data_IF_659595263556
#
_entry.id   IF_659595263556
#
_cell.length_a   1.000
_cell.length_b   1.000
_cell.length_c   1.000
_cell.angle_alpha   90.00
_cell.angle_beta   90.00
_cell.angle_gamma   90.00
#
_symmetry.space_group_name_H-M   'P 1'
#
loop_
_entity.id
_entity.type
_entity.pdbx_description
1 polymer ?
#
# COMPACT_ATOMS: atom_id res chain seq x y z
N UNK A 1 -19.86 -17.51 9.72
CA UNK A 1 -18.38 -17.19 9.34
C UNK A 1 -17.98 -17.12 8.51
N UNK A 2 -18.37 -17.88 7.71
CA UNK A 2 -18.17 -18.33 5.75
C UNK A 2 -18.03 -16.78 5.16
N UNK A 3 -19.19 -16.50 5.38
CA UNK A 3 -19.10 -14.32 4.77
C UNK A 3 -18.05 -13.66 5.09
N UNK A 4 -17.82 -13.67 6.65
CA UNK A 4 -16.65 -13.06 7.07
C UNK A 4 -15.66 -13.17 6.46
N UNK A 5 -15.01 -14.58 6.15
CA UNK A 5 -13.93 -15.06 5.77
C UNK A 5 -14.17 -14.59 4.10
N UNK A 6 -14.78 -14.71 3.83
CA UNK A 6 -14.80 -14.36 2.04
C UNK A 6 -15.18 -12.75 2.02
N UNK A 7 -15.21 -11.70 3.29
CA UNK A 7 -15.15 -10.73 3.25
C UNK A 7 -14.13 -10.10 3.45
N UNK A 8 -13.22 -10.37 4.16
CA UNK A 8 -11.66 -10.52 5.11
C UNK A 8 -10.76 -10.91 3.29
N UNK A 9 -10.86 -11.97 3.33
CA UNK A 9 -10.29 -12.48 1.45
C UNK A 9 -10.37 -11.45 0.57
N UNK A 10 -11.89 -11.08 0.37
CA UNK A 10 -11.53 -9.77 -1.26
C UNK A 10 -11.02 -8.68 -0.92
N UNK A 11 -10.67 -8.16 0.60
CA UNK A 11 -10.40 -7.42 1.35
C UNK A 11 -8.77 -7.23 1.19
N UNK A 12 -8.00 -8.21 2.15
CA UNK A 12 -6.92 -8.78 1.02
C UNK A 12 -6.12 -8.74 -0.30
N UNK A 13 -6.65 -9.52 -1.00
CA UNK A 13 -7.10 -9.34 -2.45
C UNK A 13 -7.02 -7.89 -2.86
N UNK A 14 -7.82 -7.21 -2.84
CA UNK A 14 -8.43 -5.41 -3.15
C UNK A 14 -7.02 -4.44 -2.92
N UNK A 15 -6.19 -5.01 -1.53
CA UNK A 15 -5.19 -4.05 -1.16
C UNK A 15 -3.66 -4.73 -2.19
N UNK A 16 -3.82 -6.14 -2.16
CA UNK A 16 -2.19 -6.86 -2.57
C UNK A 16 -2.66 -6.63 -3.72
N UNK A 17 -3.58 -6.53 -4.50
CA UNK A 17 -3.05 -6.62 -6.05
C UNK A 17 -3.16 -5.31 -6.65
N UNK A 18 -3.17 -3.99 -6.32
CA UNK A 18 -2.79 -2.83 -6.75
C UNK A 18 -1.33 -2.94 -6.08
N UNK A 19 -1.08 -3.62 -4.91
CA UNK A 19 0.61 -3.69 -4.76
C UNK A 19 1.87 -4.44 -5.74
N UNK A 20 1.31 -5.19 -5.80
CA UNK A 20 1.51 -6.65 -7.20
C UNK A 20 1.52 -5.78 -8.19
N UNK A 21 0.70 -4.69 -8.70
CA UNK A 21 0.28 -3.88 -9.94
C UNK A 21 1.85 -2.98 -9.76
N UNK A 22 2.13 -1.97 -8.94
CA UNK A 22 2.56 -1.69 -8.51
C UNK A 22 4.41 -2.27 -8.88
N UNK A 23 4.65 -3.49 -8.33
CA UNK A 23 6.09 -4.23 -8.30
C UNK A 23 6.25 -4.09 -9.66
N UNK A 24 5.23 -5.11 -10.36
CA UNK A 24 5.08 -5.21 -12.19
C UNK A 24 5.23 -3.95 -12.73
N UNK A 25 4.94 -2.99 -12.77
CA UNK A 25 5.71 -1.75 -13.26
C UNK A 25 6.59 -0.98 -13.05
N UNK A 26 7.19 -1.36 -11.72
CA UNK A 26 8.56 -0.57 -11.28
C UNK A 26 9.60 -1.60 -11.41
N UNK A 27 9.25 -2.96 -12.03
CA UNK A 27 10.08 -4.25 -11.68
C UNK A 27 11.75 -3.96 -12.74
N UNK A 28 11.63 -2.91 -13.96
CA UNK A 28 12.64 -2.56 -14.43
C UNK A 28 13.47 -1.41 -13.94
N UNK A 29 12.91 -0.56 -13.20
CA UNK A 29 13.66 0.40 -12.59
C UNK A 29 14.92 0.77 -11.73
N UNK A 30 15.87 1.66 -11.82
CA UNK A 30 16.90 1.46 -10.57
C UNK A 30 16.04 1.46 -9.86
N UNK A 31 16.74 0.96 -8.95
CA UNK A 31 16.62 0.35 -7.46
C UNK A 31 16.46 1.61 -6.17
N UNK A 32 17.06 2.75 -6.64
CA UNK A 32 16.14 4.13 -5.52
C UNK A 32 14.84 4.18 -5.87
N UNK A 33 14.92 4.37 -7.10
CA UNK A 33 13.43 4.62 -7.47
C UNK A 33 12.48 3.29 -7.47
N UNK A 34 12.51 2.39 -7.64
CA UNK A 34 12.19 1.27 -7.33
C UNK A 34 11.64 1.33 -5.89
N UNK A 35 12.42 1.46 -4.94
CA UNK A 35 12.47 1.40 -3.69
C UNK A 35 11.24 2.43 -2.86
N UNK A 36 11.72 3.44 -3.76
CA UNK A 36 10.98 4.90 -3.16
C UNK A 36 9.36 4.61 -3.46
N UNK A 37 9.11 4.20 -4.83
CA UNK A 37 7.63 4.18 -5.35
C UNK A 37 6.88 2.62 -4.24
N UNK A 38 7.94 1.66 -4.00
CA UNK A 38 6.88 0.35 -3.72
C UNK A 38 6.77 0.50 -1.97
N UNK A 39 7.85 1.14 -1.21
CA UNK A 39 7.78 1.48 -0.26
C UNK A 39 6.18 3.29 0.04
N UNK A 40 6.21 4.05 -0.45
CA UNK A 40 5.08 4.66 -0.70
C UNK A 40 3.67 3.84 -1.08
N UNK A 41 3.92 2.97 -2.26
CA UNK A 41 2.70 2.56 -2.63
C UNK A 41 2.25 1.73 -1.00
N UNK A 42 3.38 1.03 -0.45
CA UNK A 42 2.57 0.02 0.74
C UNK A 42 2.56 0.69 1.59
N UNK A 43 3.25 1.75 1.98
CA UNK A 43 2.56 2.59 3.29
C UNK A 43 1.23 3.15 2.94
N UNK A 44 0.66 4.00 2.00
CA UNK A 44 -0.52 4.50 1.40
C UNK A 44 -1.27 2.82 1.18
N UNK A 45 -1.14 1.70 1.08
CA UNK A 45 -2.04 0.61 0.99
C UNK A 45 -2.56 -0.05 2.11
N UNK A 46 -0.94 -0.60 3.29
CA UNK A 46 -1.22 -0.46 4.01
C UNK A 46 -1.08 -0.47 5.39
N UNK A 47 -0.77 1.06 5.10
CA UNK A 47 -1.28 2.06 6.60
C UNK A 47 -2.25 1.19 7.89
N UNK A 48 -2.85 1.04 8.91
CA UNK A 48 -3.55 1.47 9.43
C UNK A 48 -4.79 2.70 9.46
N UNK A 49 -5.88 2.74 9.58
CA UNK A 49 -6.21 4.21 9.39
C UNK A 49 -7.43 3.74 9.97
N UNK A 50 -8.06 4.63 11.22
CA UNK A 50 -9.49 5.44 11.45
C UNK A 50 -10.46 5.82 10.14
N UNK A 51 -11.68 4.93 10.26
CA UNK A 51 -11.88 4.50 9.07
C UNK A 51 -13.72 4.72 9.74
N UNK A 52 -14.71 5.24 8.61
CA UNK A 52 -16.03 5.08 9.14
C UNK A 52 -16.67 3.68 8.72
N UNK A 53 -17.54 2.99 9.54
CA UNK A 53 -18.49 1.49 9.23
C UNK A 53 -19.87 1.29 10.02
N UNK A 54 -20.33 2.44 8.91
CA UNK A 54 -21.94 2.73 9.83
C UNK A 54 -22.37 3.35 10.97
N UNK A 55 -21.97 2.40 12.21
CA UNK A 55 -22.12 3.19 12.94
C UNK A 55 -21.06 3.49 13.82
N UNK A 56 -20.02 2.82 13.24
CA UNK A 56 -18.64 3.08 14.51
C UNK A 56 -17.27 3.09 13.72
N UNK A 57 -16.48 3.51 14.57
CA UNK A 57 -15.19 4.02 13.75
C UNK A 57 -14.51 2.69 13.80
N UNK A 58 -13.98 2.15 13.19
CA UNK A 58 -13.27 1.06 12.88
C UNK A 58 -11.83 1.52 12.03
N UNK A 59 -10.56 -0.05 12.72
CA UNK A 59 -9.86 -0.08 12.24
C UNK A 59 -9.38 -0.47 10.88
N UNK A 60 -9.31 0.28 9.52
CA UNK A 60 -9.52 -0.28 8.34
C UNK A 60 -7.52 0.42 7.62
N UNK A 61 -7.42 -0.60 6.65
CA UNK A 61 -6.11 0.08 6.16
C UNK A 61 -6.43 1.14 5.00
N UNK A 62 -5.66 2.24 5.38
CA UNK A 62 -5.94 3.17 4.67
C UNK A 62 -6.03 3.39 3.17
N UNK A 63 -5.25 2.49 2.54
CA UNK A 63 -5.69 1.70 1.28
C UNK A 63 -7.02 2.45 0.94
N UNK A 64 -7.98 1.54 1.49
CA UNK A 64 -9.56 1.57 0.98
C UNK A 64 -10.31 2.66 1.13
N UNK A 65 -9.51 3.38 2.49
CA UNK A 65 -10.61 5.10 2.32
C UNK A 65 -9.81 5.67 1.18
N UNK A 66 -8.79 5.50 0.38
CA UNK A 66 -8.28 6.38 -0.68
C UNK A 66 -8.75 5.17 -1.81
N UNK A 67 -8.54 4.17 -2.25
CA UNK A 67 -9.41 3.46 -2.92
C UNK A 67 -10.84 4.27 -3.50
N UNK A 68 -11.46 4.11 -1.92
CA UNK A 68 -12.95 4.49 -2.06
C UNK A 68 -12.91 5.95 -2.71
N UNK A 69 -12.21 6.94 -2.43
CA UNK A 69 -12.08 8.68 -2.40
C UNK A 69 -11.83 8.60 -4.16
N UNK A 70 -10.85 8.02 -4.64
CA UNK A 70 -10.66 8.11 -6.00
C UNK A 70 -11.60 7.46 -6.97
N UNK A 71 -12.50 6.68 -6.72
CA UNK A 71 -13.82 6.21 -7.18
C UNK A 71 -14.67 7.42 -7.14
N UNK A 72 -14.98 7.78 -5.80
CA UNK A 72 -16.21 8.64 -5.56
C UNK A 72 -15.51 10.18 -5.75
N UNK A 73 -14.72 10.72 -6.07
CA UNK A 73 -13.93 11.54 -5.87
C UNK A 73 -14.02 13.17 -4.73
N UNK A 74 -14.29 12.17 -3.52
CA UNK A 74 -14.62 12.75 -2.31
C UNK A 74 -13.82 13.08 -1.38
N UNK A 75 -12.89 14.14 -1.88
CA UNK A 75 -11.26 14.19 -1.48
C UNK A 75 -11.58 14.76 -0.28
N UNK A 76 -12.50 16.18 0.13
CA UNK A 76 -12.56 16.94 1.24
C UNK A 76 -13.24 15.99 2.29
N UNK A 77 -14.30 14.50 2.28
CA UNK A 77 -14.98 13.41 3.24
C UNK A 77 -13.20 12.96 3.61
N UNK A 78 -12.40 12.45 3.31
CA UNK A 78 -10.65 11.78 3.44
C UNK A 78 -10.07 12.67 4.36
N UNK A 79 -9.80 13.90 3.67
CA UNK A 79 -9.11 15.06 4.48
C UNK A 79 -9.86 15.13 5.79
N UNK A 80 -11.44 15.62 6.11
CA UNK A 80 -11.86 15.14 7.02
C UNK A 80 -11.49 14.35 8.18
N UNK A 81 -11.67 12.56 7.41
CA UNK A 81 -11.10 11.65 8.34
C UNK A 81 -9.56 11.52 8.53
N UNK A 82 -8.78 12.04 7.92
CA UNK A 82 -7.70 11.97 8.44
C UNK A 82 -7.20 13.11 9.22
N UNK A 83 -7.87 14.44 9.50
CA UNK A 83 -8.10 15.56 10.41
C UNK A 83 -8.51 15.21 11.45
N UNK A 84 -9.14 14.29 11.95
CA UNK A 84 -9.85 14.04 13.24
C UNK A 84 -9.20 12.60 14.07
N UNK A 85 -7.83 12.28 13.58
CA UNK A 85 -7.13 11.74 14.34
C UNK A 85 -5.27 12.09 13.79
N UNK A 86 -5.33 13.08 13.81
CA UNK A 86 -3.69 13.49 13.20
C UNK A 86 -2.72 12.91 13.77
N UNK A 87 -2.43 13.00 14.77
CA UNK A 87 -1.56 11.76 16.12
C UNK A 87 -0.99 10.73 15.48
N UNK A 88 -2.35 9.52 15.43
CA UNK A 88 -2.41 8.42 15.34
C UNK A 88 -2.21 8.57 13.35
N UNK A 89 -2.84 9.05 12.84
CA UNK A 89 -1.94 8.83 10.86
C UNK A 89 -0.66 9.33 11.11
N UNK A 90 -0.08 10.26 11.66
CA UNK A 90 1.42 10.77 11.55
C UNK A 90 1.81 9.53 12.04
N UNK A 91 1.77 9.25 13.45
CA UNK A 91 2.65 7.82 13.77
C UNK A 91 2.39 6.22 12.80
N UNK A 92 1.13 6.28 12.11
CA UNK A 92 0.96 4.97 11.71
C UNK A 92 1.71 4.93 10.42
N UNK A 93 1.97 6.13 9.60
CA UNK A 93 2.08 6.28 8.46
C UNK A 93 3.68 6.55 8.71
N UNK A 94 4.45 6.54 9.63
CA UNK A 94 5.84 6.86 9.74
C UNK A 94 6.25 5.36 9.98
N UNK A 95 5.61 4.47 11.06
CA UNK A 95 5.78 3.20 11.43
C UNK A 95 5.74 2.32 9.87
N UNK A 96 4.58 2.35 9.44
CA UNK A 96 4.43 1.62 8.40
C UNK A 96 5.13 2.24 6.84
N UNK A 97 5.78 3.14 6.96
CA UNK A 97 6.66 3.77 6.00
C UNK A 97 8.47 2.65 6.02
N UNK A 98 8.68 2.69 7.60
CA UNK A 98 9.88 2.17 8.00
C UNK A 98 9.95 0.43 7.65
N UNK A 99 8.37 0.09 8.17
CA UNK A 99 8.37 -1.37 7.93
C UNK A 99 8.49 -1.66 6.61
N UNK A 100 7.97 -0.52 5.62
CA UNK A 100 8.15 -1.34 4.63
C UNK A 100 9.16 -1.05 3.50
N UNK A 101 10.10 -0.06 4.00
CA UNK A 101 11.15 -0.70 3.62
C UNK A 101 12.21 -1.37 4.17
N UNK A 102 12.05 -1.34 5.10
CA UNK A 102 13.28 -2.60 5.81
C UNK A 102 12.21 -4.44 4.71
N UNK A 103 11.28 -4.18 4.38
CA UNK A 103 11.04 -5.26 3.97
C UNK A 103 11.67 -5.05 2.87
N UNK A 104 10.82 -4.13 1.72
CA UNK A 104 11.22 -3.74 0.46
C UNK A 104 12.63 -3.85 0.22
N UNK A 105 14.07 -3.93 1.36
CA UNK A 105 15.21 -3.90 1.40
C UNK A 105 15.90 -4.99 1.35
N UNK A 106 15.06 -5.68 1.93
CA UNK A 106 15.41 -7.67 1.72
C UNK A 106 15.27 -8.46 0.60
N UNK A 107 14.31 -7.93 0.02
CA UNK A 107 13.69 -8.38 -1.47
C UNK A 107 15.06 -8.04 -2.78
N UNK A 108 15.49 -9.68 -2.60
CA UNK A 108 16.64 -9.23 -4.12
C UNK A 108 15.96 -8.43 -5.12
N UNK A 109 16.89 -7.91 -5.49
CA UNK A 109 16.86 -7.30 -7.16
C UNK A 109 16.82 -8.36 -7.95
N UNK A 110 15.89 -8.59 -8.28
CA UNK A 110 15.86 -10.08 -9.84
C UNK A 110 16.87 -8.82 -10.66
N UNK A 111 18.14 -9.46 -10.44
CA UNK A 111 19.18 -8.82 -11.15
C UNK A 111 19.31 -9.94 -12.90
N UNK A 112 18.36 -11.17 -12.83
CA UNK A 112 18.69 -12.36 -13.91
C UNK A 112 18.43 -11.44 -15.65
N UNK A 113 17.91 -10.13 -15.37
CA UNK A 113 17.71 -9.90 -17.01
C UNK A 113 18.60 -8.91 -17.51
N UNK A 114 19.77 -8.51 -16.28
CA UNK A 114 21.35 -8.04 -16.90
C UNK A 114 22.45 -8.96 -17.08
N UNK A 115 22.28 -10.43 -16.60
CA UNK A 115 22.90 -11.31 -17.23
C UNK A 115 22.80 -12.11 -18.57
N UNK A 116 22.00 -11.74 -18.78
CA UNK A 116 21.89 -12.30 -20.47
C UNK A 116 21.84 -11.11 -21.54
N UNK A 117 22.20 -10.29 -21.04
CA UNK A 117 22.53 -9.01 -22.02
C UNK A 117 24.21 -9.17 -22.43
N UNK A 118 25.04 -9.85 -21.70
CA UNK A 118 26.22 -9.55 -21.13
C UNK A 118 27.37 -10.96 -22.09
N UNK A 119 26.42 -11.65 -22.29
CA UNK A 119 26.29 -13.14 -22.83
C UNK A 119 26.63 -13.46 -24.37
N UNK A 120 26.01 -12.09 -25.32
CA UNK A 120 25.70 -12.20 -26.53
C UNK A 120 26.57 -10.89 -27.41
N UNK A 121 27.84 -11.05 -26.58
CA UNK A 121 29.14 -10.03 -27.42
C UNK A 121 30.09 -10.78 -27.55
#
# INVERSE_FOLDING_TARGET
MIFMVFFYLAFAVLMFLPLLGTWFMVRCMPDPQRSLILVTAATLLLTPSWGPATITVVLVPFGFLFIVTLFTWSWSELAGWVSLFPLWHAIAFSATALISYFVIRKLPSNKSFTANASGAA
#
